data_IF_578426252418
#
_entry.id   IF_578426252418
#
_cell.length_a   1.000
_cell.length_b   1.000
_cell.length_c   1.000
_cell.angle_alpha   90.00
_cell.angle_beta   90.00
_cell.angle_gamma   90.00
#
_symmetry.space_group_name_H-M   'P 1'
#
loop_
_entity.id
_entity.type
_entity.pdbx_description
1 polymer ?
#
# COMPACT_ATOMS: atom_id res chain seq x y z
N UNK A 1 -9.86 -18.83 7.64
CA UNK A 1 -8.97 -18.62 6.34
C UNK A 1 -8.91 -20.28 6.07
N UNK A 2 -8.95 -20.47 5.16
CA UNK A 2 -8.69 -22.32 4.43
C UNK A 2 -7.31 -22.35 4.58
N UNK A 3 -6.60 -23.47 5.25
CA UNK A 3 -4.88 -23.89 4.78
C UNK A 3 -4.66 -23.38 3.53
N UNK A 4 -5.45 -23.65 2.25
CA UNK A 4 -5.25 -23.33 1.40
C UNK A 4 -4.70 -21.73 1.05
N UNK A 5 -5.23 -20.67 1.61
CA UNK A 5 -5.18 -19.55 1.40
C UNK A 5 -4.11 -19.22 2.62
N UNK A 6 -3.55 -19.79 3.77
CA UNK A 6 -2.78 -19.90 4.70
C UNK A 6 -1.15 -20.21 4.03
N UNK A 7 -1.07 -21.14 3.06
CA UNK A 7 -0.16 -21.82 2.11
C UNK A 7 0.23 -20.71 1.23
N UNK A 8 -0.33 -19.88 0.79
CA UNK A 8 -0.20 -18.42 -0.56
C UNK A 8 0.10 -17.28 0.27
N UNK A 9 -0.62 -17.09 1.42
CA UNK A 9 -0.10 -15.67 1.96
C UNK A 9 0.78 -15.76 2.81
N UNK A 10 2.06 -16.47 2.90
CA UNK A 10 2.97 -16.32 3.79
C UNK A 10 4.01 -15.46 2.91
N UNK A 11 4.76 -15.20 3.90
CA UNK A 11 5.82 -13.73 3.71
C UNK A 11 6.18 -13.61 5.06
N UNK A 12 7.76 -13.36 4.26
CA UNK A 12 8.72 -12.40 5.66
C UNK A 12 8.38 -11.00 5.27
N UNK A 13 8.30 -10.51 6.58
CA UNK A 13 8.72 -8.76 6.46
C UNK A 13 10.06 -8.31 7.34
N UNK A 14 10.33 -6.81 6.54
CA UNK A 14 11.53 -6.57 7.09
C UNK A 14 11.31 -4.97 7.21
N UNK A 15 11.46 -4.70 8.47
CA UNK A 15 11.33 -3.39 8.83
C UNK A 15 12.72 -2.24 8.80
N UNK A 16 12.51 -1.28 8.14
CA UNK A 16 13.42 -0.13 8.53
C UNK A 16 13.05 0.73 8.24
N UNK A 17 13.26 2.01 9.36
CA UNK A 17 12.29 3.23 10.03
C UNK A 17 10.99 3.06 9.98
N UNK A 18 10.57 3.61 9.29
CA UNK A 18 8.85 4.04 9.17
C UNK A 18 8.17 3.39 8.20
N UNK A 19 9.17 2.48 7.76
CA UNK A 19 8.20 1.51 6.26
C UNK A 19 8.59 -0.46 6.93
N UNK A 20 7.54 -0.97 6.19
CA UNK A 20 7.40 -2.30 6.56
C UNK A 20 7.13 -2.39 5.09
N UNK A 21 8.42 -3.83 4.64
CA UNK A 21 8.39 -4.69 3.53
C UNK A 21 7.99 -5.56 3.64
N UNK A 22 6.88 -6.28 2.84
CA UNK A 22 6.55 -7.21 3.13
C UNK A 22 7.09 -8.33 1.63
N UNK A 23 7.99 -8.68 2.06
CA UNK A 23 8.80 -9.80 0.83
C UNK A 23 8.13 -11.12 0.30
N UNK A 24 7.77 -11.01 -0.58
CA UNK A 24 6.98 -12.20 -1.24
C UNK A 24 8.25 -13.30 -1.69
N UNK A 25 8.18 -14.42 -1.43
CA UNK A 25 9.21 -15.21 -2.17
C UNK A 25 8.56 -16.72 -2.86
N UNK A 26 6.93 -15.93 -3.25
CA UNK A 26 6.01 -17.07 -3.46
C UNK A 26 6.10 -17.34 -5.36
N UNK A 27 6.63 -18.39 -5.53
CA UNK A 27 7.24 -19.15 -7.14
C UNK A 27 7.82 -18.17 -7.86
N UNK A 28 7.58 -17.76 -9.38
CA UNK A 28 7.58 -16.72 -10.43
C UNK A 28 8.61 -15.55 -10.04
N UNK A 29 7.17 -15.28 -8.98
CA UNK A 29 7.24 -13.43 -8.34
C UNK A 29 8.31 -13.21 -7.48
N UNK A 30 9.63 -13.64 -7.65
CA UNK A 30 10.68 -13.50 -6.50
C UNK A 30 11.45 -12.42 -6.05
N UNK A 31 10.92 -11.26 -7.08
CA UNK A 31 11.86 -10.27 -7.23
C UNK A 31 10.83 -9.43 -6.88
N UNK A 32 9.44 -8.95 -6.89
CA UNK A 32 8.80 -7.98 -6.14
C UNK A 32 8.53 -7.83 -4.36
N UNK A 33 8.11 -6.95 -4.01
CA UNK A 33 7.79 -6.98 -2.70
C UNK A 33 6.72 -5.63 -2.43
N UNK A 34 6.09 -5.60 -1.48
CA UNK A 34 5.38 -4.63 -1.23
C UNK A 34 5.83 -4.01 -0.06
N UNK A 35 5.38 -2.70 -0.08
CA UNK A 35 5.86 -1.55 1.13
C UNK A 35 4.52 -0.92 1.59
N UNK A 36 4.57 -0.60 3.06
CA UNK A 36 3.95 0.05 3.54
C UNK A 36 4.46 1.26 4.82
N UNK A 37 4.88 2.63 4.11
CA UNK A 37 5.02 3.36 4.98
C UNK A 37 4.60 4.75 5.74
N UNK A 38 5.25 5.13 6.67
CA UNK A 38 4.22 6.75 6.95
C UNK A 38 5.27 7.78 7.18
N UNK A 39 5.40 9.06 6.74
CA UNK A 39 6.36 10.20 6.49
C UNK A 39 6.20 10.80 7.93
N UNK A 40 6.19 9.79 9.11
CA UNK A 40 6.55 10.14 10.34
C UNK A 40 7.04 8.84 11.07
N UNK A 41 8.14 9.08 12.44
CA UNK A 41 8.40 8.67 13.26
C UNK A 41 7.74 7.81 13.63
N UNK A 42 7.75 6.40 14.20
CA UNK A 42 6.45 5.18 14.31
C UNK A 42 7.13 5.31 15.76
N UNK A 43 6.32 4.72 16.99
CA UNK A 43 6.63 4.62 18.19
C UNK A 43 6.73 2.76 18.48
N UNK A 44 5.84 2.46 17.53
CA UNK A 44 5.99 0.53 17.38
C UNK A 44 5.68 -0.05 15.84
N UNK A 45 5.28 -0.99 15.89
CA UNK A 45 4.85 -1.81 14.52
C UNK A 45 4.10 -2.58 14.81
N UNK A 46 3.34 -3.41 14.11
CA UNK A 46 2.62 -4.98 14.14
C UNK A 46 2.93 -5.17 12.87
N UNK A 47 3.42 -6.67 12.43
CA UNK A 47 2.98 -7.14 11.67
C UNK A 47 2.91 -8.78 11.33
N UNK A 48 3.02 -8.91 12.65
CA UNK A 48 2.32 -10.37 13.16
C UNK A 48 0.52 -10.48 13.14
N UNK A 49 -0.25 -11.43 12.41
CA UNK A 49 -1.39 -10.65 12.11
C UNK A 49 -2.52 -11.52 13.89
N UNK A 50 -1.84 -12.62 14.34
CA UNK A 50 -2.05 -13.04 15.36
C UNK A 50 -1.55 -12.79 16.85
N UNK A 51 -0.52 -12.29 16.47
CA UNK A 51 0.21 -11.55 17.96
C UNK A 51 -0.88 -10.17 17.95
N UNK A 52 -1.03 -9.19 16.44
CA UNK A 52 -2.09 -8.16 16.50
C UNK A 52 -3.37 -8.12 17.18
N UNK A 53 -4.03 -9.12 16.94
CA UNK A 53 -5.75 -9.62 17.30
C UNK A 53 -5.84 -10.20 18.84
N UNK A 54 -4.36 -10.73 19.43
CA UNK A 54 -4.61 -11.49 20.49
C UNK A 54 -4.93 -12.97 20.45
N UNK A 55 -4.89 -13.88 21.19
CA UNK A 55 -5.29 -15.80 20.96
C UNK A 55 -6.75 -15.88 20.48
N UNK A 56 -7.89 -14.49 20.88
CA UNK A 56 -9.49 -15.13 20.90
C UNK A 56 -9.59 -13.64 20.33
N UNK A 57 -8.80 -12.78 19.75
CA UNK A 57 -9.20 -11.36 19.16
C UNK A 57 -10.19 -11.20 18.07
N UNK A 58 -10.81 -10.33 17.67
CA UNK A 58 -11.48 -10.18 16.36
C UNK A 58 -10.77 -8.87 15.58
N UNK A 59 -11.21 -8.78 14.07
CA UNK A 59 -11.24 -7.59 13.61
C UNK A 59 -11.75 -6.84 14.21
N UNK A 60 -12.84 -6.57 14.93
CA UNK A 60 -13.60 -4.98 15.65
C UNK A 60 -13.14 -4.65 16.55
N UNK A 61 -11.99 -5.91 17.45
CA UNK A 61 -11.36 -5.14 18.80
C UNK A 61 -10.22 -5.73 19.03
N UNK A 62 -9.19 -5.58 17.65
CA UNK A 62 -7.90 -6.00 17.88
C UNK A 62 -6.91 -5.69 19.15
N UNK A 63 -6.50 -6.84 19.90
CA UNK A 63 -5.57 -6.67 21.16
C UNK A 63 -4.89 -5.47 21.19
N UNK A 64 -4.25 -4.76 20.77
CA UNK A 64 -2.88 -3.94 20.18
C UNK A 64 -3.82 -2.44 20.28
N UNK A 65 -5.46 -2.54 19.56
CA UNK A 65 -5.71 -1.53 19.68
C UNK A 65 -6.51 -0.89 20.89
N UNK A 66 -7.30 -2.01 21.24
CA UNK A 66 -7.83 -2.12 22.48
C UNK A 66 -6.80 -1.68 23.81
N UNK A 67 -5.39 -2.07 23.76
CA UNK A 67 -4.77 -2.07 24.87
C UNK A 67 -3.72 -0.71 24.87
N UNK A 68 -3.62 -0.05 23.27
CA UNK A 68 -2.97 1.44 22.92
C UNK A 68 -1.77 0.72 22.58
N UNK A 69 -0.78 -0.23 22.65
CA UNK A 69 0.23 -0.65 22.53
C UNK A 69 0.95 -1.39 21.35
N UNK A 70 1.49 -0.97 20.70
CA UNK A 70 2.16 -2.08 19.57
C UNK A 70 2.99 -3.51 20.56
N UNK A 71 3.47 -4.55 19.61
CA UNK A 71 3.93 -5.47 20.32
C UNK A 71 5.03 -5.67 19.18
N UNK A 72 5.40 -4.91 18.72
CA UNK A 72 6.92 -4.80 17.38
C UNK A 72 7.02 -6.40 17.45
N UNK A 73 5.62 -7.34 16.60
CA UNK A 73 5.42 -8.20 16.17
C UNK A 73 5.94 -8.23 14.74
N UNK A 74 7.13 -9.37 14.19
CA UNK A 74 7.36 -9.62 13.52
C UNK A 74 7.04 -11.09 12.76
N UNK A 75 6.24 -10.72 11.31
CA UNK A 75 5.77 -11.97 10.81
C UNK A 75 6.93 -12.74 9.44
N UNK A 76 6.52 -13.66 10.04
CA UNK A 76 7.47 -15.04 9.38
C UNK A 76 6.77 -16.18 9.29
N UNK A 77 5.70 -16.04 7.91
CA UNK A 77 5.04 -17.17 7.53
C UNK A 77 3.87 -16.32 6.69
N UNK A 78 2.49 -16.76 7.51
CA UNK A 78 1.14 -16.51 6.56
C UNK A 78 0.71 -15.25 7.14
N UNK A 79 -0.11 -15.33 6.19
CA UNK A 79 -1.18 -13.40 6.63
C UNK A 79 -0.16 -12.28 7.35
N UNK A 80 0.95 -12.17 6.95
CA UNK A 80 1.46 -10.76 7.55
C UNK A 80 0.23 -9.61 7.84
N UNK A 81 0.26 -8.58 7.79
CA UNK A 81 -0.15 -7.68 8.11
C UNK A 81 0.83 -6.45 8.40
N UNK A 82 0.13 -5.21 8.23
CA UNK A 82 1.11 -3.79 8.32
C UNK A 82 0.31 -2.89 9.45
N UNK A 83 1.22 -2.84 10.77
CA UNK A 83 0.52 -2.03 11.33
C UNK A 83 1.23 -0.71 12.05
N UNK A 84 1.64 0.38 12.26
CA UNK A 84 2.41 1.69 12.68
C UNK A 84 1.35 2.10 13.68
N UNK A 85 2.04 2.21 15.09
CA UNK A 85 2.14 3.03 16.02
C UNK A 85 2.64 4.65 16.12
N UNK A 86 2.00 5.23 16.42
CA UNK A 86 2.42 6.61 16.54
C UNK A 86 1.53 7.62 17.53
N UNK A 87 2.84 7.88 18.27
CA UNK A 87 2.09 8.43 19.73
C UNK A 87 2.21 10.30 18.70
N UNK A 88 0.87 10.96 19.05
CA UNK A 88 0.56 12.05 18.61
C UNK A 88 0.49 12.93 19.94
N UNK A 89 0.58 14.61 20.09
CA UNK A 89 0.64 15.04 21.16
C UNK A 89 0.22 16.14 20.55
N UNK A 90 -1.13 16.84 20.52
CA UNK A 90 -1.87 18.17 19.78
C UNK A 90 -1.72 19.51 21.04
N UNK A 91 -1.86 20.80 20.37
CA UNK A 91 -1.83 21.68 21.58
C UNK A 91 -3.79 21.83 20.79
N UNK A 92 -4.44 23.13 21.33
CA UNK A 92 -5.72 23.04 20.98
C UNK A 92 -5.57 24.18 19.63
N UNK A 93 -6.36 23.45 18.87
CA UNK A 93 -6.66 24.13 17.48
C UNK A 93 -5.33 23.38 16.73
N UNK A 94 -4.26 22.98 17.34
CA UNK A 94 -3.08 22.23 16.28
C UNK A 94 -3.89 20.84 15.61
N UNK A 95 -3.14 20.78 14.05
CA UNK A 95 -3.61 19.81 13.03
C UNK A 95 -2.17 19.14 13.02
N UNK A 96 -2.32 17.84 13.04
CA UNK A 96 -1.06 17.07 12.06
C UNK A 96 -1.93 16.21 10.66
N UNK A 97 -0.67 16.61 9.89
CA UNK A 97 -1.62 15.72 8.88
C UNK A 97 -0.04 14.35 8.54
N UNK A 98 -0.77 12.95 8.28
CA UNK A 98 0.10 11.99 8.16
C UNK A 98 0.24 11.74 6.90
N UNK A 99 0.82 10.71 5.93
CA UNK A 99 0.24 10.36 4.44
C UNK A 99 1.27 8.79 4.88
N UNK A 100 0.37 7.79 4.40
CA UNK A 100 0.52 6.54 4.84
C UNK A 100 0.83 6.30 2.98
N UNK A 101 1.74 5.73 3.10
CA UNK A 101 2.01 4.84 1.59
C UNK A 101 1.92 3.58 1.45
N UNK A 102 0.74 2.59 0.79
CA UNK A 102 1.45 1.23 0.23
C UNK A 102 2.07 1.57 -1.18
N UNK A 103 2.82 1.21 -1.67
CA UNK A 103 3.42 0.41 -2.72
C UNK A 103 3.87 -0.89 -2.96
N UNK A 104 4.12 -1.40 -4.32
CA UNK A 104 4.78 -2.38 -4.89
C UNK A 104 5.80 -1.55 -5.88
N UNK A 105 6.30 -2.47 -5.66
CA UNK A 105 8.13 -2.77 -6.16
C UNK A 105 8.18 -3.69 -6.69
N UNK A 106 9.06 -3.92 -7.41
CA UNK A 106 9.64 -5.01 -8.59
C UNK A 106 10.94 -4.68 -8.80
N UNK A 107 12.31 -5.01 -8.18
CA UNK A 107 13.47 -5.06 -8.72
C UNK A 107 13.80 -6.06 -10.01
N UNK A 108 14.82 -5.92 -10.48
CA UNK A 108 15.48 -6.71 -11.17
C UNK A 108 15.92 -8.19 -10.67
N UNK A 109 15.24 -9.29 -11.04
CA UNK A 109 15.91 -10.71 -10.16
C UNK A 109 17.26 -10.83 -9.56
N UNK A 110 18.36 -10.11 -10.19
CA UNK A 110 19.46 -9.93 -9.65
C UNK A 110 19.75 -9.06 -8.66
N UNK A 111 19.05 -7.67 -8.99
CA UNK A 111 19.28 -7.31 -7.95
C UNK A 111 18.54 -6.74 -6.65
N UNK A 112 17.40 -7.92 -6.28
CA UNK A 112 16.29 -8.23 -5.32
C UNK A 112 17.24 -7.92 -4.31
N UNK A 113 18.15 -8.49 -3.61
CA UNK A 113 18.98 -7.98 -2.58
C UNK A 113 20.39 -7.29 -2.43
N UNK A 114 20.02 -6.98 -1.16
CA UNK A 114 21.60 -6.50 -1.15
C UNK A 114 22.23 -7.47 -0.54
N UNK A 115 23.71 -7.49 -0.82
CA UNK A 115 24.35 -8.52 -0.69
C UNK A 115 24.17 -9.89 -0.78
N UNK A 116 24.25 -10.88 -0.26
CA UNK A 116 23.92 -12.19 0.07
C UNK A 116 21.94 -12.93 -0.19
N UNK A 117 21.65 -13.61 -1.07
CA UNK A 117 20.69 -13.91 -1.04
C UNK A 117 20.40 -14.49 0.50
N UNK A 118 20.91 -15.21 0.84
CA UNK A 118 21.03 -15.82 1.98
C UNK A 118 20.67 -14.78 3.06
N UNK A 119 21.03 -13.32 3.23
CA UNK A 119 20.85 -12.64 4.21
C UNK A 119 19.53 -11.44 4.19
N UNK A 120 18.93 -12.55 3.22
CA UNK A 120 17.39 -11.87 3.22
C UNK A 120 16.95 -10.28 3.11
N UNK A 121 18.07 -9.57 2.90
CA UNK A 121 17.75 -8.00 2.76
C UNK A 121 17.49 -7.80 1.93
N UNK A 122 16.50 -7.18 1.55
CA UNK A 122 15.58 -6.36 0.33
C UNK A 122 16.62 -5.25 -0.20
N UNK A 123 17.09 -5.15 -1.44
CA UNK A 123 17.41 -3.51 -2.04
C UNK A 123 16.29 -2.79 -1.91
N UNK A 124 16.03 -1.71 -1.07
CA UNK A 124 15.03 -0.72 -0.83
C UNK A 124 15.45 0.22 -2.26
N UNK A 125 16.39 0.27 -2.28
CA UNK A 125 16.07 1.59 -3.96
C UNK A 125 15.17 2.38 -4.12
N UNK A 126 14.44 1.33 -5.43
CA UNK A 126 12.94 1.77 -5.95
C UNK A 126 11.92 1.81 -4.82
N UNK A 127 12.18 1.18 -3.67
CA UNK A 127 11.12 1.78 -2.52
C UNK A 127 11.59 3.09 -1.98
N UNK A 128 12.41 3.56 -1.17
CA UNK A 128 13.10 4.73 -0.88
C UNK A 128 12.60 5.99 -2.10
N UNK A 129 12.82 5.67 -3.66
CA UNK A 129 12.84 6.29 -4.69
C UNK A 129 10.87 6.70 -4.76
N UNK A 130 10.14 5.68 -4.83
CA UNK A 130 8.45 5.95 -4.79
C UNK A 130 8.30 6.83 -3.35
N UNK A 131 9.07 6.38 -2.20
CA UNK A 131 8.55 6.92 -0.94
C UNK A 131 8.89 8.45 -0.66
N UNK A 132 9.94 8.41 -1.72
CA UNK A 132 10.26 10.27 -1.57
C UNK A 132 9.50 11.10 -2.37
N UNK A 133 8.57 10.18 -3.62
CA UNK A 133 7.85 11.36 -3.87
C UNK A 133 6.72 11.61 -3.00
N UNK A 134 6.39 11.23 -1.93
CA UNK A 134 5.02 11.37 -0.90
C UNK A 134 5.19 11.40 0.17
N UNK A 135 6.69 11.96 0.56
CA UNK A 135 7.19 12.27 2.14
C UNK A 135 6.26 13.38 2.91
N UNK A 136 5.68 13.85 1.84
CA UNK A 136 4.91 14.98 2.75
C UNK A 136 3.70 15.42 1.89
N UNK A 137 2.48 15.98 2.92
CA UNK A 137 1.31 16.20 2.51
C UNK A 137 1.75 17.11 0.79
N UNK A 138 1.87 17.99 0.96
CA UNK A 138 2.09 18.55 -0.29
C UNK A 138 2.40 17.80 -1.33
N UNK A 139 3.49 17.01 -1.59
CA UNK A 139 3.48 16.06 -2.15
C UNK A 139 2.36 15.48 -2.94
N UNK A 140 2.09 14.56 -1.63
CA UNK A 140 0.62 14.11 -2.11
C UNK A 140 -0.35 14.39 -2.74
N UNK A 141 -0.58 15.79 -2.08
CA UNK A 141 -1.67 16.77 -2.85
C UNK A 141 -1.90 17.08 -4.08
N UNK A 142 -0.04 17.39 -4.68
CA UNK A 142 0.34 17.81 -5.68
C UNK A 142 -0.11 16.71 -6.83
N UNK A 143 0.40 15.15 -6.42
CA UNK A 143 0.57 14.08 -7.39
C UNK A 143 -1.21 13.48 -7.48
N UNK A 144 -2.16 14.16 -6.83
CA UNK A 144 -3.34 13.80 -6.91
C UNK A 144 -3.77 15.01 -7.75
N UNK A 145 -3.44 16.07 -7.80
CA UNK A 145 -3.61 17.20 -8.63
C UNK A 145 -3.53 16.56 -9.94
N UNK A 146 -2.28 16.12 -10.11
CA UNK A 146 -1.89 15.77 -11.23
C UNK A 146 -2.68 14.82 -12.15
N UNK A 147 -3.30 13.62 -11.44
CA UNK A 147 -3.75 12.48 -11.66
C UNK A 147 -5.48 13.32 -12.03
N UNK A 148 -5.91 14.02 -11.25
CA UNK A 148 -6.90 14.41 -11.93
C UNK A 148 -7.04 15.56 -12.58
N UNK A 149 -5.91 16.62 -13.42
CA UNK A 149 -5.52 17.00 -14.74
C UNK A 149 -5.09 15.86 -15.65
N UNK A 150 -4.81 15.13 -15.39
CA UNK A 150 -4.67 13.67 -16.41
C UNK A 150 -5.87 13.12 -17.11
N UNK A 151 -7.03 13.05 -16.22
CA UNK A 151 -8.30 12.08 -15.85
C UNK A 151 -9.06 13.16 -16.65
N UNK A 152 -8.77 14.37 -16.81
CA UNK A 152 -9.51 15.21 -16.90
C UNK A 152 -8.89 15.60 -18.49
N UNK A 153 -7.94 15.95 -18.34
CA UNK A 153 -7.61 15.90 -20.19
C UNK A 153 -7.74 14.66 -20.54
N UNK A 154 -7.87 13.35 -20.05
CA UNK A 154 -7.81 12.17 -21.32
C UNK A 154 -9.86 12.24 -21.29
N UNK A 155 -10.55 12.53 -20.60
CA UNK A 155 -11.96 12.38 -20.67
C UNK A 155 -12.32 13.45 -21.64
N UNK A 156 -11.84 14.77 -21.68
CA UNK A 156 -12.04 16.04 -22.44
C UNK A 156 -12.41 15.53 -24.00
N UNK A 157 -11.64 14.31 -24.64
CA UNK A 157 -11.47 14.09 -25.83
C UNK A 157 -12.59 13.42 -26.64
N UNK A 158 -13.71 13.01 -25.98
CA UNK A 158 -14.83 13.16 -26.37
C UNK A 158 -16.21 13.16 -25.42
N UNK A 159 -16.96 14.55 -25.35
CA UNK A 159 -17.46 14.90 -24.45
C UNK A 159 -19.26 14.95 -25.30
N UNK A 160 -20.03 14.56 -24.62
CA UNK A 160 -21.50 15.20 -24.97
C UNK A 160 -22.21 16.01 -24.05
N UNK A 161 -23.33 16.96 -24.41
CA UNK A 161 -24.15 17.53 -23.52
C UNK A 161 -25.27 17.16 -24.23
N UNK A 162 -26.56 16.65 -23.50
CA UNK A 162 -27.71 16.70 -23.55
C UNK A 162 -28.54 17.08 -22.82
N UNK A 163 -30.10 16.92 -22.72
CA UNK A 163 -31.02 17.04 -21.43
C UNK A 163 -31.22 16.54 -20.32
N UNK A 164 -30.17 15.02 -20.97
CA UNK A 164 -30.53 14.10 -19.62
C UNK A 164 -28.95 13.41 -19.39
N UNK A 165 -28.96 13.84 -17.93
CA UNK A 165 -27.44 14.04 -17.24
C UNK A 165 -27.01 12.64 -16.54
N UNK A 166 -27.96 11.72 -16.91
CA UNK A 166 -27.87 9.99 -16.79
C UNK A 166 -26.82 9.59 -17.81
N UNK A 167 -27.19 10.37 -19.29
CA UNK A 167 -26.68 9.92 -20.28
C UNK A 167 -25.07 10.39 -20.59
N UNK A 168 -24.96 11.69 -20.32
CA UNK A 168 -24.24 12.56 -20.12
C UNK A 168 -22.83 11.63 -19.30
N UNK A 169 -23.54 11.54 -18.23
CA UNK A 169 -22.45 10.88 -17.10
C UNK A 169 -21.84 9.82 -17.72
N UNK A 170 -22.69 8.57 -18.24
CA UNK A 170 -22.77 7.69 -18.47
C UNK A 170 -21.67 7.90 -19.52
N UNK A 171 -21.84 8.38 -20.64
CA UNK A 171 -20.66 8.24 -21.91
C UNK A 171 -19.30 9.28 -21.30
N UNK A 172 -19.41 10.46 -20.94
CA UNK A 172 -18.40 11.26 -20.90
C UNK A 172 -17.44 10.66 -19.60
N UNK A 173 -17.87 9.58 -18.52
CA UNK A 173 -16.87 8.93 -17.82
C UNK A 173 -16.90 7.06 -17.55
N UNK A 174 -18.05 6.77 -17.94
CA UNK A 174 -18.30 5.20 -18.04
C UNK A 174 -17.73 4.60 -19.06
N UNK A 175 -18.23 4.84 -20.11
CA UNK A 175 -17.94 4.27 -21.57
C UNK A 175 -16.25 4.19 -21.29
N UNK A 176 -16.14 5.31 -21.35
CA UNK A 176 -14.48 5.91 -21.05
C UNK A 176 -13.21 4.86 -20.13
N UNK A 177 -13.87 5.10 -19.26
CA UNK A 177 -13.39 3.86 -18.04
C UNK A 177 -13.77 2.48 -18.57
N UNK A 178 -14.91 2.03 -19.16
CA UNK A 178 -15.12 0.79 -19.70
C UNK A 178 -13.79 0.46 -20.89
N UNK A 179 -13.72 1.55 -21.84
CA UNK A 179 -13.03 0.80 -22.32
C UNK A 179 -11.37 0.67 -22.02
N UNK A 180 -11.18 1.48 -21.19
CA UNK A 180 -9.77 1.83 -20.69
C UNK A 180 -10.06 0.16 -19.75
N UNK A 181 -10.70 0.04 -18.96
CA UNK A 181 -10.32 -1.37 -18.11
C UNK A 181 -10.49 -2.64 -19.40
N UNK A 182 -11.72 -2.55 -19.98
CA UNK A 182 -11.86 -3.59 -20.37
C UNK A 182 -11.08 -3.90 -21.86
N UNK A 183 -10.40 -3.19 -22.77
CA UNK A 183 -9.71 -2.91 -24.10
C UNK A 183 -8.24 -3.39 -23.66
N UNK A 184 -8.00 -2.33 -22.87
CA UNK A 184 -6.63 -1.84 -22.63
C UNK A 184 -5.86 -2.85 -22.02
N UNK A 185 -6.63 -3.23 -20.87
CA UNK A 185 -5.67 -4.22 -19.55
C UNK A 185 -6.77 -5.70 -19.35
N UNK A 186 -7.47 -5.84 -19.99
CA UNK A 186 -7.88 -7.81 -20.08
C UNK A 186 -8.53 -8.03 -21.11
N UNK A 187 -8.24 -7.44 -22.38
CA UNK A 187 -8.56 -8.34 -23.72
C UNK A 187 -7.12 -8.48 -23.92
N UNK A 188 -7.05 -10.17 -24.51
CA UNK A 188 -5.72 -10.70 -24.90
C UNK A 188 -5.86 -9.72 -26.52
N UNK A 189 -4.90 -9.12 -27.24
CA UNK A 189 -4.90 -8.43 -27.83
C UNK A 189 -4.45 -9.51 -29.36
#
# INVERSE_FOLDING_TARGET
>A
MTNFQRNFSTGEVEIHGSALYHKTEYRERRNHYAVYAVNAPIAGFDTDRDSFLGAYGENSAPEVVVNGTSKNSVASGWAPIGSHYLEVSLAPGETKTYVFVLGYVENPVEEKWVGRAEDGVINRKRADELLSRFDTAEKADAALVKLKDYWNELLSHFTISSSEEKLDRMVNIWHQYQCMVCLLYTSPS
#
